data_IF_112158457833
#
_entry.id   IF_112158457833
#
_cell.length_a   1.000
_cell.length_b   1.000
_cell.length_c   1.000
_cell.angle_alpha   90.00
_cell.angle_beta   90.00
_cell.angle_gamma   90.00
#
_symmetry.space_group_name_H-M   'P 1'
#
loop_
_entity.id
_entity.type
_entity.pdbx_description
1 polymer ?
#
# COMPACT_ATOMS: atom_id res chain seq x y z
N UNK A 1 1.70 11.55 4.72
CA UNK A 1 0.28 11.15 4.84
C UNK A 1 0.14 10.62 6.29
N UNK A 2 -1.46 11.54 6.45
CA UNK A 2 -1.68 10.94 7.94
C UNK A 2 -1.94 9.23 7.90
N UNK A 3 -1.97 8.65 8.76
CA UNK A 3 -1.71 7.05 9.18
C UNK A 3 -3.43 6.55 9.13
N UNK A 4 -4.17 7.41 9.06
CA UNK A 4 -5.09 7.18 8.86
C UNK A 4 -5.67 7.35 7.78
N UNK A 5 -5.47 8.20 6.83
CA UNK A 5 -5.62 8.31 5.19
C UNK A 5 -4.71 7.23 4.51
N UNK A 6 -3.65 6.86 5.35
CA UNK A 6 -3.15 4.92 4.29
C UNK A 6 -4.00 4.14 4.95
N UNK A 7 -4.36 4.13 6.00
CA UNK A 7 -5.88 2.82 6.21
C UNK A 7 -7.08 3.47 5.29
N UNK A 8 -7.38 4.55 5.08
CA UNK A 8 -8.40 4.46 4.45
C UNK A 8 -8.30 4.00 2.70
N UNK A 9 -6.93 4.23 2.32
CA UNK A 9 -6.40 4.00 1.04
C UNK A 9 -6.07 2.44 0.98
N UNK A 10 -5.67 1.92 1.80
CA UNK A 10 -5.58 0.96 1.61
C UNK A 10 -6.97 -0.09 1.63
N UNK A 11 -7.99 0.20 2.72
CA UNK A 11 -9.38 -0.41 2.67
C UNK A 11 -10.16 -0.04 1.33
N UNK A 12 -9.46 1.28 0.33
CA UNK A 12 -10.16 1.68 -0.82
C UNK A 12 -9.49 0.60 -1.85
N UNK A 13 -8.51 0.34 -1.56
CA UNK A 13 -7.41 -0.56 -2.41
C UNK A 13 -8.21 -1.86 -2.45
N UNK A 14 -8.83 -2.32 -1.44
CA UNK A 14 -9.13 -3.61 -0.86
C UNK A 14 -7.65 -4.44 -0.71
N UNK A 15 -7.41 -4.02 0.53
CA UNK A 15 -5.90 -4.77 0.59
C UNK A 15 -6.19 -4.48 2.24
N UNK A 16 -5.13 -5.40 2.29
CA UNK A 16 -4.72 -5.79 3.94
C UNK A 16 -3.32 -4.98 4.35
N UNK A 17 -2.77 -4.20 5.19
CA UNK A 17 -1.60 -3.96 5.45
C UNK A 17 -0.80 -4.73 5.12
N UNK A 18 -1.39 -6.08 5.84
CA UNK A 18 -0.26 -7.74 5.83
C UNK A 18 -0.13 -7.71 4.36
N UNK A 19 -1.52 -7.84 3.04
CA UNK A 19 -1.23 -8.03 1.59
C UNK A 19 -0.04 -6.80 1.57
N UNK A 20 -0.32 -5.75 1.38
CA UNK A 20 0.32 -4.65 1.17
C UNK A 20 2.08 -4.65 1.72
N UNK A 21 2.02 -5.19 2.58
CA UNK A 21 3.77 -5.10 3.35
C UNK A 21 4.20 -6.35 2.39
N UNK A 22 3.77 -7.48 2.05
CA UNK A 22 3.91 -8.29 1.23
C UNK A 22 4.20 -8.23 -0.07
N UNK A 23 3.20 -7.80 -1.00
CA UNK A 23 3.51 -6.93 -2.52
C UNK A 23 4.80 -6.08 -2.54
N UNK A 24 5.26 -5.24 -1.24
CA UNK A 24 6.51 -4.58 -1.33
C UNK A 24 8.09 -4.83 -0.91
N UNK A 25 7.26 -6.19 -0.59
CA UNK A 25 8.79 -6.88 -0.04
C UNK A 25 9.19 -6.50 1.26
N UNK A 26 8.39 -6.03 2.13
CA UNK A 26 8.41 -5.11 3.64
C UNK A 26 7.81 -6.06 4.94
N UNK A 27 8.34 -5.60 5.84
CA UNK A 27 8.24 -6.36 7.09
C UNK A 27 6.71 -5.90 7.66
N UNK A 28 5.43 -6.34 7.65
CA UNK A 28 3.86 -5.99 8.25
C UNK A 28 4.26 -4.78 9.20
N UNK A 29 5.32 -5.18 10.54
CA UNK A 29 4.98 -4.88 11.41
C UNK A 29 5.91 -3.53 11.43
N UNK A 30 7.01 -3.34 10.41
CA UNK A 30 7.32 -1.83 9.86
C UNK A 30 6.18 -1.06 9.23
N UNK A 31 5.18 -1.55 8.60
CA UNK A 31 4.02 -0.68 7.95
C UNK A 31 3.35 -0.45 9.20
N UNK A 32 3.06 -1.26 10.26
CA UNK A 32 1.98 -1.21 11.21
C UNK A 32 2.90 -0.21 12.50
N UNK A 33 3.86 0.04 12.56
CA UNK A 33 4.73 0.57 13.86
C UNK A 33 4.61 2.28 13.24
N UNK A 34 4.01 3.01 11.68
CA UNK A 34 3.95 4.12 11.63
C UNK A 34 2.64 4.79 12.52
N UNK A 35 1.96 3.69 12.47
CA UNK A 35 0.94 4.12 13.65
C UNK A 35 1.01 5.29 14.96
N UNK A 36 2.20 5.00 15.71
CA UNK A 36 2.78 5.70 16.59
C UNK A 36 3.36 6.81 16.21
N UNK A 37 3.96 6.67 14.81
CA UNK A 37 4.45 8.32 14.37
C UNK A 37 3.16 9.14 14.18
N UNK A 38 1.95 8.39 13.68
CA UNK A 38 0.78 9.05 13.48
C UNK A 38 1.09 9.64 11.52
N UNK A 39 2.58 9.25 11.07
CA UNK A 39 2.07 9.58 9.75
C UNK A 39 3.01 8.21 8.72
N UNK A 40 2.83 8.30 7.59
CA UNK A 40 3.84 7.27 6.85
C UNK A 40 4.56 7.98 5.83
N UNK A 41 5.58 7.65 5.62
CA UNK A 41 7.06 8.04 4.17
C UNK A 41 6.39 8.42 3.02
N UNK A 42 6.93 9.36 3.09
CA UNK A 42 6.36 9.42 1.25
C UNK A 42 6.27 8.39 -0.05
N UNK A 43 7.48 7.86 -0.11
CA UNK A 43 7.52 6.02 -0.93
C UNK A 43 6.10 5.33 -0.92
N UNK A 44 5.99 5.00 0.79
CA UNK A 44 4.57 4.62 0.96
C UNK A 44 3.21 5.08 0.71
N UNK A 45 3.18 6.19 0.92
CA UNK A 45 2.73 7.52 0.65
C UNK A 45 1.91 7.27 -1.22
N UNK A 46 2.89 7.24 -1.89
CA UNK A 46 2.63 7.42 -3.19
C UNK A 46 2.05 6.32 -3.96
N UNK A 47 3.06 5.30 -3.03
CA UNK A 47 2.40 4.17 -3.58
C UNK A 47 1.19 3.81 -3.45
N UNK A 48 0.44 3.40 -2.49
CA UNK A 48 -0.38 3.32 -2.34
C UNK A 48 -1.52 4.14 -2.70
N UNK A 49 -0.98 5.55 -2.98
CA UNK A 49 -2.17 6.56 -3.68
C UNK A 49 -2.69 5.80 -5.00
N UNK A 50 -1.44 5.65 -5.68
CA UNK A 50 -1.53 5.29 -6.96
C UNK A 50 -2.13 3.56 -6.83
N UNK A 51 -1.79 2.68 -6.09
CA UNK A 51 -2.44 1.23 -6.10
C UNK A 51 -4.02 1.70 -5.63
N UNK A 52 -4.63 2.80 -4.85
CA UNK A 52 -5.78 3.10 -4.82
C UNK A 52 -6.55 3.87 -6.19
N UNK A 53 -5.91 4.75 -6.80
CA UNK A 53 -6.12 5.21 -7.83
C UNK A 53 -6.67 4.59 -9.22
N UNK A 54 -5.61 3.10 -9.26
CA UNK A 54 -6.22 1.88 -10.01
C UNK A 54 -6.90 1.39 -10.26
N UNK A 55 -7.42 1.42 -8.79
CA UNK A 55 -8.50 -0.05 -8.02
C UNK A 55 -10.01 1.29 -8.45
N UNK A 56 -9.76 2.04 -8.30
CA UNK A 56 -11.12 3.11 -8.98
C UNK A 56 -11.25 3.00 -9.81
N UNK A 57 -10.16 3.51 -10.79
CA UNK A 57 -10.03 3.02 -12.26
C UNK A 57 -10.72 1.37 -12.91
N UNK A 58 -10.51 1.03 -12.06
CA UNK A 58 -11.04 -0.60 -12.81
C UNK A 58 -9.93 -1.39 -13.05
N UNK A 59 -8.42 -1.01 -12.61
CA UNK A 59 -7.56 -1.32 -12.99
C UNK A 59 -7.07 -2.52 -12.48
N UNK A 60 -6.20 -3.64 -12.75
CA UNK A 60 -5.92 -4.97 -11.77
C UNK A 60 -4.47 -4.24 -11.68
N UNK A 61 -3.93 -4.10 -10.88
CA UNK A 61 -2.35 -3.82 -10.18
C UNK A 61 -1.64 -5.18 -9.59
N UNK A 62 -2.37 -6.03 -9.62
CA UNK A 62 -1.66 -7.56 -8.90
C UNK A 62 -0.36 -7.67 -10.43
N UNK A 63 -1.35 -7.16 -11.45
CA UNK A 63 -0.19 -8.06 -12.73
C UNK A 63 1.11 -7.14 -12.75
N UNK A 64 0.95 -5.61 -12.34
CA UNK A 64 2.10 -5.31 -12.24
C UNK A 64 3.51 -5.97 -11.41
N UNK A 65 2.41 -5.96 -9.90
CA UNK A 65 3.33 -6.98 -9.02
C UNK A 65 4.12 -7.81 -9.75
N UNK A 66 3.28 -8.90 -10.43
CA UNK A 66 3.81 -10.08 -10.41
C UNK A 66 5.07 -9.86 -11.79
N UNK A 67 5.05 -8.97 -12.27
CA UNK A 67 6.17 -8.79 -13.18
C UNK A 67 7.19 -8.37 -12.52
N UNK A 68 6.95 -7.24 -11.99
CA UNK A 68 8.30 -6.96 -11.04
C UNK A 68 9.01 -8.04 -10.26
N UNK A 69 8.40 -9.16 -9.61
CA UNK A 69 8.83 -10.44 -8.96
C UNK A 69 9.83 -11.43 -10.04
N UNK A 70 9.86 -10.70 -11.34
CA UNK A 70 10.00 -11.54 -12.30
C UNK A 70 11.28 -10.91 -12.28
N UNK A 71 11.79 -10.16 -11.79
CA UNK A 71 13.10 -9.15 -12.13
C UNK A 71 14.15 -10.12 -10.69
#
# INVERSE_FOLDING_TARGET
>A
MPYSEFQRLIGKAGLTIKEFAELLGMNPNSITNYHKVGVIPSHIAIIISLISSMKDKGLDFYEVFEKVKEY
#
